data_IF_045815106726
#
_entry.id   IF_045815106726
#
_cell.length_a   1.000
_cell.length_b   1.000
_cell.length_c   1.000
_cell.angle_alpha   90.00
_cell.angle_beta   90.00
_cell.angle_gamma   90.00
#
_symmetry.space_group_name_H-M   'P 1'
#
loop_
_entity.id
_entity.type
_entity.pdbx_description
1 polymer ?
#
# COMPACT_ATOMS: atom_id res chain seq x y z
N UNK A 1 14.89 -44.65 13.20
CA UNK A 1 13.70 -44.30 12.82
C UNK A 1 13.19 -43.03 14.10
N UNK A 2 13.65 -42.47 15.32
CA UNK A 2 13.89 -41.39 16.28
C UNK A 2 14.74 -40.38 15.68
N UNK A 3 15.66 -40.47 14.68
CA UNK A 3 15.95 -39.08 13.81
C UNK A 3 15.58 -38.94 12.73
N UNK A 4 14.86 -39.54 11.94
CA UNK A 4 13.76 -39.00 10.70
C UNK A 4 12.83 -38.04 11.53
N UNK A 5 12.00 -38.74 12.73
CA UNK A 5 10.86 -38.05 13.43
C UNK A 5 11.31 -36.50 13.85
N UNK A 6 12.49 -36.39 14.50
CA UNK A 6 13.37 -35.25 15.13
C UNK A 6 13.03 -33.95 13.51
N UNK A 7 13.63 -34.57 12.73
CA UNK A 7 13.78 -33.64 11.26
C UNK A 7 12.22 -32.95 10.59
N UNK A 8 11.41 -34.23 10.83
CA UNK A 8 9.99 -33.59 10.41
C UNK A 8 9.53 -32.89 11.33
N UNK A 9 9.76 -32.52 12.95
CA UNK A 9 9.26 -32.25 13.54
C UNK A 9 9.37 -30.65 14.10
N UNK A 10 11.13 -30.48 13.74
CA UNK A 10 11.79 -28.99 13.17
C UNK A 10 11.24 -28.34 11.84
N UNK A 11 10.56 -29.16 11.12
CA UNK A 11 10.46 -28.90 9.61
C UNK A 11 9.68 -27.83 9.79
N UNK A 12 8.22 -28.59 10.41
CA UNK A 12 6.45 -28.49 10.70
C UNK A 12 6.39 -26.93 11.18
N UNK A 13 7.98 -26.49 12.24
CA UNK A 13 7.39 -25.25 13.43
C UNK A 13 8.02 -24.61 12.10
N UNK A 14 9.24 -24.48 11.57
CA UNK A 14 9.92 -23.55 10.92
C UNK A 14 8.55 -22.99 9.87
N UNK A 15 7.85 -23.91 9.41
CA UNK A 15 6.59 -23.55 8.41
C UNK A 15 5.39 -22.68 9.32
N UNK A 16 5.00 -23.21 10.08
CA UNK A 16 4.12 -22.38 10.97
C UNK A 16 4.85 -20.89 11.61
N UNK A 17 5.71 -20.48 11.64
CA UNK A 17 6.32 -19.40 12.35
C UNK A 17 6.76 -18.38 11.08
N UNK A 18 6.68 -18.84 9.64
CA UNK A 18 6.60 -18.33 8.26
C UNK A 18 5.21 -17.43 7.85
N UNK A 19 4.19 -18.48 8.12
CA UNK A 19 3.00 -18.16 7.68
C UNK A 19 2.40 -17.23 9.04
N UNK A 20 2.65 -17.12 9.89
CA UNK A 20 2.38 -15.91 11.19
C UNK A 20 2.60 -14.82 10.68
N UNK A 21 4.05 -14.95 10.49
CA UNK A 21 4.93 -13.50 10.42
C UNK A 21 3.92 -12.92 8.96
N UNK A 22 3.44 -13.89 7.72
CA UNK A 22 3.34 -13.02 6.58
C UNK A 22 1.75 -12.33 6.97
N UNK A 23 0.88 -13.16 7.94
CA UNK A 23 -0.46 -12.44 8.18
C UNK A 23 0.08 -11.19 8.98
N UNK A 24 0.53 -11.20 9.55
CA UNK A 24 0.93 -10.01 10.28
C UNK A 24 1.07 -9.06 9.32
N UNK A 25 2.39 -9.00 8.69
CA UNK A 25 2.51 -7.61 7.52
C UNK A 25 1.41 -7.96 7.04
N UNK A 26 0.96 -8.67 6.13
CA UNK A 26 -0.56 -8.44 5.22
C UNK A 26 -1.42 -7.60 6.26
N UNK A 27 -1.99 -7.55 7.41
CA UNK A 27 -2.97 -7.03 8.52
C UNK A 27 -2.19 -5.44 8.50
N UNK A 28 -0.59 -5.49 8.98
CA UNK A 28 -0.31 -4.29 9.17
C UNK A 28 0.27 -2.95 7.75
N UNK A 29 -0.13 -3.80 6.80
CA UNK A 29 -0.36 -3.11 5.21
C UNK A 29 -1.74 -2.61 5.06
N UNK A 30 -2.50 -3.53 5.50
CA UNK A 30 -4.18 -2.89 4.74
C UNK A 30 -4.06 -1.55 6.25
N UNK A 31 -3.86 -1.79 7.33
CA UNK A 31 -4.04 -1.11 8.25
C UNK A 31 -2.99 0.41 7.50
N UNK A 32 -2.20 0.27 6.87
CA UNK A 32 -1.82 1.55 6.19
C UNK A 32 -2.61 2.19 5.09
N UNK A 33 -2.72 1.50 4.38
CA UNK A 33 -3.88 1.52 3.84
C UNK A 33 -5.67 2.26 4.09
N UNK A 34 -5.92 1.57 4.87
CA UNK A 34 -6.71 1.98 5.85
C UNK A 34 -6.65 3.69 6.18
N UNK A 35 -5.70 4.10 7.23
CA UNK A 35 -5.48 5.65 7.22
C UNK A 35 -5.08 6.28 6.11
N UNK A 36 -4.98 5.41 5.14
CA UNK A 36 -5.29 6.60 3.81
C UNK A 36 -6.27 6.98 3.58
N UNK A 37 -6.83 6.03 3.29
CA UNK A 37 -8.76 5.97 3.01
C UNK A 37 -9.11 7.24 3.96
N UNK A 38 -8.93 7.23 5.11
CA UNK A 38 -9.19 8.11 6.26
C UNK A 38 -8.78 9.65 6.07
N UNK A 39 -7.33 9.65 6.04
CA UNK A 39 -6.75 11.03 5.06
C UNK A 39 -7.49 11.17 4.39
N UNK A 40 -7.52 10.57 3.08
CA UNK A 40 -7.78 11.11 1.70
C UNK A 40 -9.35 11.79 1.88
N UNK A 41 -10.46 11.10 2.51
CA UNK A 41 -11.70 11.52 2.61
C UNK A 41 -11.96 12.43 3.44
N UNK A 42 -11.04 12.80 4.38
CA UNK A 42 -10.73 14.50 4.51
C UNK A 42 -10.35 15.46 4.36
N UNK A 43 -9.70 14.92 2.99
CA UNK A 43 -8.68 16.04 2.23
C UNK A 43 -7.44 16.43 3.08
N UNK A 44 -7.13 15.24 3.83
CA UNK A 44 -5.93 15.69 4.19
C UNK A 44 -4.79 14.83 3.53
N UNK A 45 -4.30 15.42 2.55
CA UNK A 45 -3.54 14.62 1.52
C UNK A 45 -1.84 14.46 2.10
N UNK A 46 -1.55 15.60 3.23
CA UNK A 46 -0.23 15.03 3.69
C UNK A 46 -0.67 13.86 3.95
N UNK A 47 -1.88 13.54 5.20
CA UNK A 47 -1.82 12.48 5.84
C UNK A 47 -1.68 11.28 5.50
N UNK A 48 -2.54 11.17 4.49
CA UNK A 48 -2.72 10.10 2.79
C UNK A 48 -0.59 9.91 2.28
N UNK A 49 -0.29 11.09 2.09
CA UNK A 49 0.62 10.66 1.90
C UNK A 49 2.33 9.99 2.56
N UNK A 50 1.86 10.06 4.17
CA UNK A 50 2.19 9.56 4.61
C UNK A 50 2.21 7.74 5.02
N UNK A 51 1.32 6.95 4.32
CA UNK A 51 1.69 5.88 3.80
C UNK A 51 2.62 5.15 2.76
N UNK A 52 3.45 6.88 2.17
CA UNK A 52 4.37 6.56 0.85
C UNK A 52 5.76 6.85 1.76
N UNK A 53 6.69 6.18 0.79
CA UNK A 53 8.36 6.06 1.57
C UNK A 53 8.54 8.02 1.33
N UNK A 54 8.87 8.54 1.83
CA UNK A 54 9.43 9.72 2.03
C UNK A 54 10.90 10.14 1.49
N UNK A 55 11.13 9.88 0.21
CA UNK A 55 11.98 9.73 -0.58
C UNK A 55 12.14 10.37 -1.98
N UNK A 56 13.06 10.77 -2.54
CA UNK A 56 13.23 11.19 -3.75
C UNK A 56 12.99 9.93 -5.11
N UNK A 57 13.72 8.87 -4.66
CA UNK A 57 13.55 7.79 -4.92
C UNK A 57 11.89 6.94 -5.50
N UNK A 58 10.82 7.85 -4.36
CA UNK A 58 9.68 6.64 -4.46
C UNK A 58 9.08 7.14 -6.28
N UNK A 59 8.24 6.25 -6.52
CA UNK A 59 7.91 6.30 -7.73
C UNK A 59 6.43 6.09 -8.00
N UNK A 60 5.90 7.04 -8.44
CA UNK A 60 4.62 6.75 -8.68
C UNK A 60 3.91 6.96 -10.54
N UNK A 61 3.44 6.16 -11.18
CA UNK A 61 3.22 6.60 -12.51
C UNK A 61 1.57 6.05 -12.61
N UNK A 62 0.77 7.72 -12.73
CA UNK A 62 -0.12 7.69 -13.16
C UNK A 62 -0.37 8.21 -14.53
N UNK A 63 -1.76 8.47 -14.67
CA UNK A 63 -2.34 8.59 -16.32
C UNK A 63 -1.37 10.17 -16.74
N UNK A 64 -0.98 10.88 -16.24
CA UNK A 64 0.20 12.42 -16.43
C UNK A 64 1.45 11.56 -16.82
N UNK A 65 1.74 10.23 -16.51
CA UNK A 65 2.92 9.71 -16.45
C UNK A 65 3.79 9.22 -15.29
N UNK A 66 4.94 9.14 -15.07
CA UNK A 66 6.12 9.09 -14.34
C UNK A 66 6.16 10.08 -13.46
N UNK A 67 6.43 10.07 -12.24
CA UNK A 67 6.36 10.98 -11.07
C UNK A 67 7.58 10.45 -10.31
N UNK A 68 8.84 11.20 -9.88
CA UNK A 68 9.69 10.72 -8.52
C UNK A 68 9.81 11.47 -7.86
N UNK A 69 9.90 10.92 -6.51
CA UNK A 69 10.02 11.79 -5.37
C UNK A 69 8.13 12.04 -4.64
N UNK A 70 8.59 11.82 -3.22
CA UNK A 70 7.62 12.40 -2.37
C UNK A 70 7.03 13.69 -2.47
N UNK A 71 7.97 14.54 -2.58
CA UNK A 71 7.73 15.77 -2.37
C UNK A 71 6.51 16.24 -3.43
N UNK A 72 7.16 15.88 -4.81
CA UNK A 72 6.73 15.94 -6.40
C UNK A 72 5.70 15.92 -6.50
N UNK A 73 5.09 14.07 -5.46
CA UNK A 73 4.14 13.12 -6.08
C UNK A 73 2.96 14.21 -5.26
N UNK A 74 3.16 14.67 -3.76
CA UNK A 74 2.34 14.91 -3.07
C UNK A 74 1.58 16.84 -3.34
N UNK A 75 3.11 17.47 -4.45
CA UNK A 75 2.36 18.21 -4.88
C UNK A 75 1.22 18.46 -6.47
N UNK A 76 1.48 17.16 -7.27
CA UNK A 76 0.02 16.75 -7.46
C UNK A 76 -0.39 16.52 -7.49
N UNK A 77 -0.74 16.13 -5.98
CA UNK A 77 -1.81 15.55 -5.61
C UNK A 77 -2.61 16.74 -4.99
N UNK A 78 -1.94 17.60 -4.50
CA UNK A 78 -2.50 19.01 -3.89
C UNK A 78 -2.88 19.69 -5.09
N UNK A 79 -2.22 19.65 -6.30
CA UNK A 79 -3.14 20.31 -7.76
C UNK A 79 -4.15 19.53 -7.93
N UNK A 80 -4.07 18.27 -8.29
CA UNK A 80 -5.30 17.41 -8.89
C UNK A 80 -6.49 17.55 -7.88
N UNK A 81 -6.45 17.65 -6.26
CA UNK A 81 -7.47 17.62 -5.25
C UNK A 81 -7.72 18.70 -4.54
N UNK A 82 -8.03 19.86 -4.85
CA UNK A 82 -7.05 21.08 -4.01
C UNK A 82 -8.25 21.14 -2.95
N UNK A 83 -10.08 20.67 -3.07
CA UNK A 83 -10.78 20.57 -2.17
C UNK A 83 -11.08 19.60 -1.67
N UNK A 84 -12.60 19.36 -1.05
CA UNK A 84 -12.95 18.07 -0.29
C UNK A 84 -14.04 17.50 -1.80
N UNK A 85 -14.53 17.99 -2.44
CA UNK A 85 -15.22 18.18 -3.46
C UNK A 85 -14.84 17.31 -4.48
N UNK A 86 -13.11 17.91 -4.86
CA UNK A 86 -12.19 17.14 -5.78
C UNK A 86 -11.86 16.13 -5.73
N UNK A 87 -11.55 15.76 -4.17
CA UNK A 87 -11.49 14.33 -3.41
C UNK A 87 -12.14 12.98 -2.87
N UNK A 88 -12.91 13.79 -2.69
CA UNK A 88 -14.37 12.98 -2.13
C UNK A 88 -14.17 12.02 -1.18
N UNK A 89 -14.92 10.76 -1.29
CA UNK A 89 -14.55 9.67 -0.18
C UNK A 89 -14.35 8.38 -1.00
N UNK A 90 -12.69 7.59 -0.38
CA UNK A 90 -11.67 7.14 -1.08
C UNK A 90 -12.10 5.60 -0.23
N UNK A 91 -12.38 4.88 -1.18
CA UNK A 91 -12.15 3.13 -0.72
C UNK A 91 -11.91 2.35 -1.64
N UNK A 92 -10.97 1.39 -0.98
CA UNK A 92 -10.39 0.74 -1.89
C UNK A 92 -10.80 -1.15 -1.95
N UNK A 93 -10.29 -1.71 -2.81
CA UNK A 93 -10.65 -3.06 -2.98
C UNK A 93 -9.52 -3.79 -2.84
N UNK A 94 -9.28 -4.13 -2.26
CA UNK A 94 -8.23 -4.92 -2.48
C UNK A 94 -8.53 -6.39 -2.74
N UNK A 95 -7.91 -6.66 -3.65
CA UNK A 95 -7.90 -7.86 -4.62
C UNK A 95 -6.95 -8.85 -4.84
N UNK A 96 -5.73 -8.73 -4.33
CA UNK A 96 -4.57 -10.08 -3.49
C UNK A 96 -3.56 -8.95 -3.06
N UNK A 97 -2.80 -9.09 -1.65
CA UNK A 97 -1.36 -8.37 -1.09
C UNK A 97 -0.50 -10.18 -0.87
N UNK A 98 0.44 -9.97 -2.03
CA UNK A 98 1.35 -11.63 -1.94
C UNK A 98 2.68 -10.96 -1.77
N UNK A 99 3.41 -11.72 -1.08
CA UNK A 99 4.84 -11.59 -0.45
C UNK A 99 5.84 -11.53 -2.06
N UNK A 100 6.68 -10.49 -1.87
CA UNK A 100 7.71 -10.64 -3.40
C UNK A 100 9.40 -11.56 -2.76
N UNK A 101 9.64 -10.67 -0.95
CA UNK A 101 10.69 -11.34 -0.59
C UNK A 101 10.50 -10.49 1.14
N UNK A 102 11.11 -11.02 1.91
CA UNK A 102 10.93 -10.82 2.97
C UNK A 102 11.61 -9.09 3.01
N UNK A 103 10.14 -8.57 3.61
CA UNK A 103 9.52 -7.25 4.04
C UNK A 103 9.23 -6.11 2.82
N UNK A 104 8.74 -7.41 1.71
CA UNK A 104 8.13 -6.43 1.16
C UNK A 104 7.11 -7.30 0.12
N UNK A 105 6.24 -6.41 -0.53
CA UNK A 105 4.61 -7.01 -1.22
C UNK A 105 4.26 -6.28 -2.01
N UNK A 106 3.45 -7.47 -2.86
CA UNK A 106 2.64 -6.21 -4.07
C UNK A 106 1.12 -6.23 -3.36
N UNK A 107 0.18 -5.35 -3.66
CA UNK A 107 -0.94 -4.88 -3.33
C UNK A 107 -1.30 -4.45 -4.68
N UNK A 108 -2.71 -5.23 -4.91
CA UNK A 108 -3.19 -4.99 -6.36
C UNK A 108 -4.92 -4.89 -5.80
N UNK A 109 -5.75 -4.20 -6.83
CA UNK A 109 -6.90 -3.86 -6.73
C UNK A 109 -7.51 -2.24 -7.33
N UNK A 110 -8.67 -2.28 -6.59
CA UNK A 110 -9.29 -1.28 -7.40
C UNK A 110 -9.31 0.10 -6.12
N UNK A 111 -9.15 1.43 -6.37
CA UNK A 111 -9.82 2.43 -5.73
C UNK A 111 -11.12 2.91 -6.74
N UNK A 112 -12.10 3.77 -5.18
CA UNK A 112 -13.43 4.29 -5.90
C UNK A 112 -13.40 5.34 -4.79
N UNK A 113 -13.50 6.45 -5.80
CA UNK A 113 -13.76 7.73 -5.34
C UNK A 113 -14.88 8.62 -6.07
N UNK A 114 -16.00 8.59 -4.34
CA UNK A 114 -17.29 9.09 -4.88
C UNK A 114 -17.04 10.75 -4.47
N UNK A 115 -17.29 11.30 -5.63
CA UNK A 115 -17.42 12.73 -5.42
C UNK A 115 -18.84 13.72 -6.06
N UNK A 116 -18.62 14.53 -5.57
CA UNK A 116 -19.80 15.78 -6.02
C UNK A 116 -19.52 15.41 -7.51
N UNK A 117 -18.46 16.12 -7.94
CA UNK A 117 -18.29 16.13 -9.56
C UNK A 117 -17.97 15.43 -10.17
N UNK A 118 -18.26 14.29 -10.00
CA UNK A 118 -18.62 12.70 -10.50
C UNK A 118 -17.53 11.70 -9.50
N UNK A 119 -17.83 10.24 -9.83
CA UNK A 119 -17.03 9.40 -9.30
C UNK A 119 -15.79 9.07 -9.93
N UNK A 120 -14.90 8.57 -9.80
CA UNK A 120 -13.83 8.54 -10.22
C UNK A 120 -13.20 6.82 -9.63
N UNK A 121 -12.99 5.76 -10.83
CA UNK A 121 -12.19 4.66 -10.25
C UNK A 121 -11.09 4.59 -11.26
N UNK A 122 -10.28 3.15 -10.35
CA UNK A 122 -9.61 2.92 -11.25
C UNK A 122 -9.29 1.52 -10.58
N UNK A 123 -7.63 1.38 -11.20
CA UNK A 123 -6.77 -0.22 -10.86
C UNK A 123 -5.61 0.47 -10.20
N UNK A 124 -4.78 -0.60 -9.37
CA UNK A 124 -3.98 0.09 -8.71
C UNK A 124 -3.09 -1.08 -8.56
N UNK A 125 -1.66 -1.28 -8.64
CA UNK A 125 -0.75 -1.87 -8.12
C UNK A 125 0.46 -1.17 -7.59
N UNK A 126 0.87 -1.53 -6.35
CA UNK A 126 1.63 -1.17 -5.60
C UNK A 126 2.11 -2.06 -4.85
N UNK A 127 3.63 -1.26 -4.77
CA UNK A 127 5.00 -2.20 -3.72
C UNK A 127 4.99 -1.99 -2.24
N UNK A 128 5.07 -2.31 -1.29
CA UNK A 128 4.98 -1.76 0.17
C UNK A 128 6.59 -2.29 0.42
N UNK A 129 7.10 -1.87 1.27
CA UNK A 129 8.59 -2.09 1.76
C UNK A 129 8.38 -1.85 3.33
N UNK A 130 9.36 -2.54 3.83
CA UNK A 130 9.29 -2.68 5.44
C UNK A 130 10.78 -1.78 6.01
N UNK A 131 10.44 -0.50 6.19
CA UNK A 131 11.95 0.89 6.22
C UNK A 131 11.22 0.89 7.49
N UNK A 132 12.32 0.87 8.27
CA UNK A 132 12.71 1.20 10.06
C UNK A 132 11.34 0.97 10.63
N UNK A 133 11.21 -0.22 10.83
CA UNK A 133 9.58 -1.82 10.97
C UNK A 133 8.58 -0.80 10.21
N UNK A 134 8.34 0.37 10.04
CA UNK A 134 7.23 0.71 8.93
C UNK A 134 6.81 0.46 7.47
N UNK A 135 5.54 -0.25 7.41
CA UNK A 135 5.59 -0.42 5.92
C UNK A 135 4.97 0.92 5.29
N UNK A 136 6.14 0.93 4.09
CA UNK A 136 5.74 2.43 3.43
C UNK A 136 5.75 1.62 1.49
N UNK A 137 4.53 2.86 0.83
CA UNK A 137 4.64 2.52 -0.02
C UNK A 137 5.70 3.00 -1.50
N UNK A 138 6.66 1.67 -2.13
CA UNK A 138 7.78 2.84 -2.49
C UNK A 138 7.76 2.98 -4.18
N UNK A 139 6.67 2.08 -4.51
CA UNK A 139 6.43 2.71 -6.22
C UNK A 139 4.74 2.21 -6.34
N UNK A 140 4.05 3.05 -7.09
CA UNK A 140 2.61 2.80 -7.38
C UNK A 140 2.36 2.91 -8.62
N UNK A 141 1.58 2.24 -9.62
CA UNK A 141 0.79 2.42 -10.78
C UNK A 141 -0.76 2.60 -10.25
N UNK A 142 -1.15 3.70 -10.75
CA UNK A 142 -2.62 3.89 -10.50
C UNK A 142 -3.15 4.54 -12.01
N UNK A 143 -4.20 4.08 -12.21
CA UNK A 143 -4.85 4.20 -13.82
C UNK A 143 -6.42 4.12 -13.81
#
# INVERSE_FOLDING_TARGET
>A
MKESLLILFLLSFSLGFTQTTEKIDKEAIKAVMNLQEKAWSNNNLEGFMQGYWKNDSLKFYGSSGLTKGWLKTLENYKKGYPTKEDSGTLKFSIKDISKIDKGSYWVMGEYHLKRMIGDANGVFLIIFKKIDSEWKIIADISC
#
